data_IF_490239868241
#
_entry.id   IF_490239868241
#
_cell.length_a   1.000
_cell.length_b   1.000
_cell.length_c   1.000
_cell.angle_alpha   90.00
_cell.angle_beta   90.00
_cell.angle_gamma   90.00
#
_symmetry.space_group_name_H-M   'P 1'
#
loop_
_entity.id
_entity.type
_entity.pdbx_description
1 polymer ?
#
# COMPACT_ATOMS: atom_id res chain seq x y z
N UNK A 1 39.00 48.20 38.78
CA UNK A 1 39.00 46.90 37.97
C UNK A 1 38.11 45.99 38.18
N UNK A 2 36.95 46.20 37.41
CA UNK A 2 36.19 45.13 37.76
C UNK A 2 35.42 45.16 36.88
N UNK A 3 34.71 44.24 35.90
CA UNK A 3 33.80 44.25 35.11
C UNK A 3 33.43 44.27 33.53
N UNK A 4 33.41 42.71 33.76
CA UNK A 4 33.98 42.37 31.96
C UNK A 4 33.67 40.69 32.16
N UNK A 5 33.31 39.73 32.73
CA UNK A 5 33.04 38.87 32.42
C UNK A 5 31.61 38.22 32.53
N UNK A 6 30.26 39.15 32.65
CA UNK A 6 28.87 38.41 32.66
C UNK A 6 28.51 38.71 31.54
N UNK A 7 28.89 39.24 30.37
CA UNK A 7 28.46 39.81 29.49
C UNK A 7 28.36 38.41 28.68
N UNK A 8 30.29 37.80 28.40
CA UNK A 8 30.05 36.88 27.16
C UNK A 8 29.18 35.25 28.36
N UNK A 9 29.13 34.94 29.07
CA UNK A 9 28.13 33.81 29.61
C UNK A 9 26.80 33.99 29.05
N UNK A 10 26.35 35.29 29.10
CA UNK A 10 24.73 35.21 28.86
C UNK A 10 24.56 34.91 27.38
N UNK A 11 25.55 35.25 26.77
CA UNK A 11 25.20 34.94 25.31
C UNK A 11 25.63 33.83 24.66
N UNK A 12 26.26 33.50 24.94
CA UNK A 12 27.09 31.83 25.37
C UNK A 12 25.65 30.94 25.53
N UNK A 13 24.93 31.46 26.66
CA UNK A 13 23.63 30.12 27.22
C UNK A 13 22.38 30.66 26.43
N UNK A 14 22.34 31.46 25.81
CA UNK A 14 20.91 32.13 24.65
C UNK A 14 21.28 31.30 23.43
N UNK A 15 22.74 31.33 22.88
CA UNK A 15 22.86 30.68 21.73
C UNK A 15 22.64 29.10 22.11
N UNK A 16 22.94 28.28 23.12
CA UNK A 16 23.05 26.74 23.82
C UNK A 16 21.54 26.56 23.67
N UNK A 17 20.13 27.66 24.22
CA UNK A 17 19.34 27.43 24.16
C UNK A 17 18.45 27.55 22.77
N UNK A 18 18.79 27.94 22.34
CA UNK A 18 18.31 28.28 20.55
C UNK A 18 18.57 27.06 20.19
N UNK A 19 19.94 26.50 19.80
CA UNK A 19 20.00 25.09 19.25
C UNK A 19 19.46 23.79 19.92
N UNK A 20 19.17 24.03 21.52
CA UNK A 20 18.58 22.51 22.03
C UNK A 20 16.69 22.77 21.30
N UNK A 21 16.25 24.37 21.62
CA UNK A 21 14.80 24.54 20.43
C UNK A 21 15.00 23.94 19.41
N UNK A 22 15.87 24.47 18.69
CA UNK A 22 15.96 24.30 16.75
C UNK A 22 16.26 22.42 17.16
N UNK A 23 16.40 21.92 17.87
CA UNK A 23 16.89 20.07 17.32
C UNK A 23 15.71 19.58 18.22
N UNK A 24 14.67 19.85 19.30
CA UNK A 24 13.36 19.74 19.04
C UNK A 24 12.01 19.66 18.14
N UNK A 25 12.24 21.35 17.64
CA UNK A 25 11.55 21.54 16.87
C UNK A 25 11.55 20.04 15.38
N UNK A 26 12.77 19.85 15.06
CA UNK A 26 13.43 19.38 13.91
C UNK A 26 13.55 18.05 14.72
N UNK A 27 12.85 16.76 15.72
CA UNK A 27 12.92 15.81 15.90
C UNK A 27 11.10 15.72 15.83
N UNK A 28 10.64 16.92 16.52
CA UNK A 28 9.06 16.88 16.28
C UNK A 28 8.24 16.88 14.74
N UNK A 29 9.04 17.64 14.17
CA UNK A 29 9.15 17.73 12.14
C UNK A 29 9.15 16.27 11.99
N UNK A 30 10.09 15.72 12.28
CA UNK A 30 10.75 14.13 11.94
C UNK A 30 9.43 12.99 12.30
N UNK A 31 9.51 13.43 13.86
CA UNK A 31 7.81 12.73 14.02
C UNK A 31 6.55 12.64 13.05
N UNK A 32 6.51 14.01 12.86
CA UNK A 32 5.55 14.00 11.74
C UNK A 32 5.51 13.33 10.44
N UNK A 33 6.97 13.26 9.96
CA UNK A 33 7.25 12.61 8.76
C UNK A 33 7.59 11.06 8.95
N UNK A 34 7.59 10.79 9.99
CA UNK A 34 7.83 9.24 10.87
C UNK A 34 5.69 8.68 10.55
N UNK A 35 4.87 9.33 10.99
CA UNK A 35 4.23 9.39 11.20
C UNK A 35 3.17 8.98 10.07
N UNK A 36 3.47 9.74 9.29
CA UNK A 36 2.56 9.69 7.64
C UNK A 36 3.36 8.17 6.85
N UNK A 37 4.49 7.44 7.39
CA UNK A 37 5.42 6.47 6.82
C UNK A 37 4.42 4.81 7.77
N UNK A 38 2.93 4.95 6.73
CA UNK A 38 2.89 3.33 6.13
C UNK A 38 3.30 2.67 5.67
N UNK A 39 4.62 2.46 6.56
CA UNK A 39 5.19 1.44 5.43
C UNK A 39 4.60 0.01 5.17
N UNK A 40 4.01 -0.02 3.79
CA UNK A 40 3.65 -0.71 2.94
C UNK A 40 3.97 -0.36 1.61
N UNK A 41 4.07 -1.63 0.32
CA UNK A 41 4.10 -1.10 -0.92
C UNK A 41 2.81 -0.22 -1.52
N UNK A 42 2.82 0.17 -2.12
CA UNK A 42 1.96 0.81 -2.58
C UNK A 42 1.38 0.32 -3.56
N UNK A 43 -0.36 -0.28 -3.67
CA UNK A 43 -0.76 -0.62 -4.35
C UNK A 43 -0.90 -0.59 -5.33
N UNK A 44 -0.89 0.65 -6.08
CA UNK A 44 -0.38 1.16 -7.40
C UNK A 44 0.70 0.91 -8.10
N UNK A 45 1.46 0.44 -7.26
CA UNK A 45 2.95 0.22 -8.05
C UNK A 45 3.14 -1.20 -8.27
N UNK A 46 2.76 -1.94 -6.97
CA UNK A 46 2.92 -3.63 -6.74
C UNK A 46 1.99 -3.92 -7.65
N UNK A 47 0.52 -4.34 -7.86
CA UNK A 47 0.11 -4.88 -8.15
C UNK A 47 0.37 -4.53 -9.55
N UNK A 48 0.28 -4.03 -10.42
CA UNK A 48 0.52 -4.05 -11.51
C UNK A 48 2.25 -5.27 -11.72
N UNK A 49 3.48 -4.93 -11.33
CA UNK A 49 4.18 -5.33 -11.36
C UNK A 49 3.98 -6.84 -10.85
N UNK A 50 3.76 -7.31 -10.00
CA UNK A 50 2.88 -8.48 -9.51
C UNK A 50 2.18 -9.57 -10.47
N UNK A 51 1.67 -8.88 -11.19
CA UNK A 51 0.56 -9.45 -12.09
C UNK A 51 1.26 -9.58 -13.41
N UNK A 52 2.69 -8.76 -14.04
CA UNK A 52 3.04 -8.33 -14.91
C UNK A 52 4.16 -9.78 -14.80
N UNK A 53 4.56 -9.99 -13.55
CA UNK A 53 5.81 -11.32 -13.35
C UNK A 53 5.15 -12.74 -13.20
N UNK A 54 3.91 -12.67 -12.73
CA UNK A 54 3.01 -13.68 -12.94
C UNK A 54 2.74 -14.12 -14.34
N UNK A 55 2.36 -13.16 -14.98
CA UNK A 55 2.68 -13.19 -16.65
C UNK A 55 3.45 -13.57 -17.29
N UNK A 56 4.51 -12.80 -17.21
CA UNK A 56 5.62 -13.38 -17.76
C UNK A 56 6.38 -14.29 -17.08
N UNK A 57 6.35 -15.01 -16.06
CA UNK A 57 6.43 -16.07 -15.73
C UNK A 57 5.59 -17.36 -16.11
N UNK A 58 4.58 -17.57 -16.74
CA UNK A 58 3.63 -18.40 -16.74
C UNK A 58 2.69 -18.94 -16.17
N UNK A 59 3.37 -19.14 -14.89
CA UNK A 59 2.99 -20.03 -13.89
C UNK A 59 3.33 -19.10 -12.38
N UNK A 60 2.63 -20.06 -11.35
CA UNK A 60 3.22 -19.36 -10.21
C UNK A 60 1.80 -18.59 -9.12
N UNK A 61 2.04 -18.02 -8.02
CA UNK A 61 1.58 -17.35 -7.07
C UNK A 61 2.54 -16.30 -6.10
N UNK A 62 2.22 -15.18 -6.60
CA UNK A 62 2.71 -13.94 -5.60
C UNK A 62 2.16 -13.81 -4.69
N UNK A 63 2.31 -13.80 -3.55
CA UNK A 63 1.05 -13.36 -2.31
C UNK A 63 2.30 -11.49 -1.36
N UNK A 64 1.48 -10.49 -1.03
CA UNK A 64 2.34 -9.47 -0.77
C UNK A 64 1.36 -9.54 1.11
N UNK A 65 1.85 -9.76 1.33
CA UNK A 65 1.49 -9.93 3.30
C UNK A 65 0.62 -8.31 3.48
N UNK A 66 1.14 -6.97 3.03
CA UNK A 66 1.07 -5.54 3.53
C UNK A 66 1.24 -4.75 2.38
N UNK A 67 0.34 -4.77 1.90
CA UNK A 67 -0.07 -3.43 0.09
C UNK A 67 -0.63 -2.94 0.81
N UNK A 68 -0.39 -1.40 1.05
CA UNK A 68 -1.23 -0.05 1.53
C UNK A 68 -2.07 1.07 0.54
N UNK A 69 -3.32 0.57 0.42
CA UNK A 69 -4.39 1.49 -0.68
C UNK A 69 -5.03 2.60 0.11
N UNK A 70 -4.70 3.90 -0.99
CA UNK A 70 -4.68 4.80 -0.93
C UNK A 70 -6.04 5.38 -0.81
N UNK A 71 -6.80 5.85 -0.60
CA UNK A 71 -8.58 6.58 -0.32
C UNK A 71 -8.23 7.51 -1.68
N UNK A 72 -9.33 6.85 -2.60
CA UNK A 72 -9.41 7.70 -3.95
C UNK A 72 -8.61 7.24 -5.08
N UNK A 73 -7.53 6.32 -4.43
CA UNK A 73 -7.14 5.63 -5.64
C UNK A 73 -8.70 4.84 -6.30
N UNK A 74 -7.82 5.01 -8.10
CA UNK A 74 -8.55 3.71 -9.05
C UNK A 74 -7.58 2.96 -9.70
N UNK A 75 -7.01 1.79 -9.42
CA UNK A 75 -6.55 0.82 -10.15
C UNK A 75 -7.44 0.25 -11.35
N UNK A 76 -7.49 0.46 -12.69
CA UNK A 76 -8.24 -0.16 -13.83
C UNK A 76 -7.35 -1.55 -14.02
N UNK A 77 -8.37 -2.19 -14.56
CA UNK A 77 -7.25 -3.11 -15.64
C UNK A 77 -6.64 -2.89 -16.20
N UNK A 78 -6.39 -1.79 -16.82
CA UNK A 78 -5.50 -1.03 -18.09
C UNK A 78 -3.87 -0.98 -16.92
N UNK A 79 -4.59 -0.71 -15.93
CA UNK A 79 -2.84 -0.39 -15.23
C UNK A 79 -2.67 -1.47 -14.42
N UNK A 80 -3.21 -2.46 -14.19
CA UNK A 80 -2.92 -3.87 -13.97
C UNK A 80 -2.42 -4.77 -14.70
N UNK A 81 -2.88 -4.39 -15.96
CA UNK A 81 -2.20 -5.29 -17.15
C UNK A 81 -0.86 -5.15 -17.54
N UNK A 82 -0.70 -3.85 -17.68
CA UNK A 82 0.18 -2.58 -18.27
C UNK A 82 -0.06 -3.17 -19.80
N UNK A 83 -1.39 -3.21 -20.66
CA UNK A 83 -1.17 -3.61 -21.55
C UNK A 83 -0.37 -5.16 -22.09
N UNK A 84 0.33 -5.34 -21.17
CA UNK A 84 0.99 -7.28 -21.65
C UNK A 84 -0.38 -7.98 -21.95
N UNK A 85 -0.95 -8.16 -21.57
CA UNK A 85 -2.34 -9.31 -22.05
C UNK A 85 -3.76 -8.23 -22.15
N UNK A 86 -4.95 -9.31 -22.66
CA UNK A 86 -6.16 -8.68 -22.79
C UNK A 86 -6.77 -8.14 -21.31
N UNK A 87 -7.41 -6.97 -21.29
CA UNK A 87 -8.31 -6.83 -19.81
C UNK A 87 -9.53 -7.80 -19.56
N UNK A 88 -9.91 -8.49 -20.58
CA UNK A 88 -10.86 -9.27 -20.15
C UNK A 88 -10.28 -10.64 -19.55
N UNK A 89 -8.86 -10.96 -19.64
CA UNK A 89 -8.37 -12.05 -19.07
C UNK A 89 -8.17 -11.71 -17.63
N UNK A 90 -8.44 -10.44 -16.89
CA UNK A 90 -7.80 -9.99 -15.34
C UNK A 90 -9.08 -10.08 -14.83
N UNK A 91 -9.12 -10.79 -13.94
CA UNK A 91 -10.12 -11.09 -12.87
C UNK A 91 -9.52 -10.73 -11.22
N UNK A 92 -10.64 -9.82 -10.41
CA UNK A 92 -10.44 -9.18 -9.26
C UNK A 92 -11.69 -10.06 -8.06
N UNK A 93 -10.92 -10.71 -7.23
CA UNK A 93 -11.76 -10.84 -6.14
C UNK A 93 -11.32 -10.92 -4.75
N UNK A 94 -12.64 -10.77 -3.68
CA UNK A 94 -11.82 -10.86 -2.44
C UNK A 94 -12.25 -11.94 -1.98
N UNK A 95 -10.94 -12.55 -0.93
CA UNK A 95 -11.13 -13.24 -0.05
C UNK A 95 -12.13 -13.82 0.72
N UNK A 96 -12.58 -15.16 0.90
CA UNK A 96 -13.48 -14.98 1.82
C UNK A 96 -13.75 -14.51 3.17
N UNK A 97 -12.55 -14.24 3.52
CA UNK A 97 -12.54 -13.64 4.95
C UNK A 97 -12.48 -12.22 5.02
N UNK A 98 -12.86 -11.46 3.32
CA UNK A 98 -12.47 -10.17 3.13
C UNK A 98 -13.42 -9.42 2.62
N UNK A 99 -14.65 -10.00 2.87
CA UNK A 99 -16.20 -9.47 2.84
C UNK A 99 -16.20 -8.25 3.61
N UNK A 100 -15.77 -7.77 4.24
CA UNK A 100 -15.85 -6.97 5.04
C UNK A 100 -15.03 -5.49 4.78
N UNK A 101 -14.03 -5.80 4.11
CA UNK A 101 -12.70 -5.07 3.84
C UNK A 101 -13.18 -4.41 2.49
N UNK A 102 -13.51 -5.89 1.03
CA UNK A 102 -13.36 -5.96 0.30
C UNK A 102 -14.90 -6.28 -0.63
N UNK A 103 -15.27 -5.58 -1.62
CA UNK A 103 -16.70 -6.04 -1.76
C UNK A 103 -17.10 -5.06 -3.32
N UNK A 104 -18.11 -5.41 -3.35
CA UNK A 104 -18.72 -4.79 -5.26
C UNK A 104 -19.46 -3.59 -4.71
N UNK A 105 -19.68 -3.19 -3.04
CA UNK A 105 -20.76 -2.12 -2.82
C UNK A 105 -19.70 -0.85 -2.12
N UNK A 106 -19.81 0.20 -2.35
CA UNK A 106 -19.34 1.57 -1.81
C UNK A 106 -19.22 1.87 -0.41
N UNK A 107 -19.56 0.83 0.33
CA UNK A 107 -19.83 0.94 1.89
C UNK A 107 -18.49 -0.11 2.78
N UNK A 108 -17.70 -0.82 1.58
CA UNK A 108 -16.40 -1.36 1.72
C UNK A 108 -15.53 -0.47 1.56
N UNK A 109 -13.90 -0.92 2.07
CA UNK A 109 -13.04 -0.18 2.11
C UNK A 109 -12.45 -0.53 0.16
N UNK A 110 -12.93 -1.51 -0.13
CA UNK A 110 -12.28 -1.25 -1.30
C UNK A 110 -13.35 -1.58 -2.15
N UNK A 111 -13.92 -1.39 -3.06
CA UNK A 111 -15.21 -1.64 -4.23
C UNK A 111 -14.06 -2.20 -5.39
N UNK A 112 -14.46 -3.25 -5.92
CA UNK A 112 -14.18 -4.43 -6.88
C UNK A 112 -14.90 -3.37 -8.04
N UNK A 113 -14.19 -3.09 -9.14
CA UNK A 113 -15.21 -2.61 -10.64
C UNK A 113 -15.57 -3.95 -11.14
N UNK A 114 -16.39 -4.47 -11.65
CA UNK A 114 -16.71 -5.70 -12.76
C UNK A 114 -16.35 -5.18 -13.83
N UNK A 115 -15.82 -6.01 -14.82
CA UNK A 115 -15.66 -6.26 -16.18
C UNK A 115 -15.20 -4.61 -16.80
N UNK A 116 -13.70 -4.28 -16.89
CA UNK A 116 -12.90 -5.58 -17.53
C UNK A 116 -12.34 -5.94 -15.96
N UNK A 117 -12.98 -5.71 -14.83
CA UNK A 117 -12.03 -6.00 -13.41
C UNK A 117 -11.38 -4.30 -12.89
N UNK A 118 -11.02 -3.91 -11.96
CA UNK A 118 -10.69 -3.22 -11.26
C UNK A 118 -10.66 -2.69 -9.74
N UNK A 119 -10.33 -2.14 -9.27
CA UNK A 119 -10.45 -1.54 -8.19
C UNK A 119 -10.01 -0.19 -7.43
N UNK A 120 -11.59 0.37 -6.73
CA UNK A 120 -11.39 1.83 -6.00
C UNK A 120 -11.51 1.46 -4.98
N UNK A 121 -10.85 2.67 -3.80
CA UNK A 121 -10.35 2.91 -2.54
C UNK A 121 -10.97 3.68 -2.10
N UNK A 122 -12.26 3.32 -1.74
CA UNK A 122 -13.44 3.93 -0.91
C UNK A 122 -12.90 4.81 0.51
N UNK A 123 -11.52 4.01 0.84
CA UNK A 123 -10.97 3.75 2.97
C UNK A 123 -9.81 3.81 2.14
N UNK A 124 -8.67 4.73 3.17
CA UNK A 124 -7.05 3.82 3.25
C UNK A 124 -7.39 2.93 4.06
N UNK A 125 -6.52 1.64 3.26
CA UNK A 125 -6.33 0.69 4.50
C UNK A 125 -4.88 0.04 3.85
N UNK A 126 -4.40 -1.35 4.79
CA UNK A 126 -3.81 -1.55 4.76
C UNK A 126 -4.33 -3.11 4.21
N UNK A 127 -3.80 -3.80 3.33
CA UNK A 127 -4.57 -5.26 3.03
C UNK A 127 -3.27 -6.49 2.25
N UNK A 128 -4.03 -7.75 2.22
CA UNK A 128 -2.88 -9.06 1.87
C UNK A 128 -3.04 -8.81 0.61
N UNK A 129 -2.36 -8.74 -0.95
CA UNK A 129 -2.73 -9.78 -1.99
C UNK A 129 -2.27 -10.77 -2.05
N UNK A 130 -2.66 -11.47 -3.21
CA UNK A 130 -2.39 -12.42 -3.38
C UNK A 130 -2.57 -12.28 -5.45
N UNK A 131 -1.67 -12.69 -6.38
CA UNK A 131 -1.60 -12.52 -7.49
C UNK A 131 -1.23 -13.98 -8.28
N UNK A 132 -1.98 -14.43 -9.14
CA UNK A 132 -2.04 -16.06 -9.22
C UNK A 132 -2.35 -16.31 -11.10
N UNK A 133 -2.52 -17.37 -11.41
CA UNK A 133 -3.11 -17.57 -12.47
C UNK A 133 -4.70 -17.93 -12.41
N UNK A 134 -5.63 -17.88 -13.29
CA UNK A 134 -6.90 -17.91 -12.49
C UNK A 134 -7.20 -19.12 -12.97
N UNK A 135 -7.60 -19.98 -11.93
CA UNK A 135 -8.06 -21.78 -11.94
C UNK A 135 -8.97 -21.99 -13.12
N UNK A 136 -8.70 -22.65 -14.29
CA UNK A 136 -9.76 -23.67 -14.60
C UNK A 136 -9.79 -22.35 -16.48
N UNK A 137 -9.41 -21.06 -15.90
CA UNK A 137 -9.32 -20.61 -17.54
C UNK A 137 -7.59 -20.35 -18.01
N UNK A 138 -7.58 -21.04 -19.15
CA UNK A 138 -6.20 -20.53 -19.98
C UNK A 138 -5.95 -19.16 -20.35
N UNK A 139 -4.88 -18.64 -20.05
CA UNK A 139 -4.00 -17.67 -20.02
C UNK A 139 -4.71 -16.63 -19.26
N UNK A 140 -5.76 -16.53 -18.38
CA UNK A 140 -6.26 -15.58 -17.18
C UNK A 140 -5.58 -15.27 -15.66
N UNK A 141 -5.87 -14.67 -15.37
CA UNK A 141 -4.62 -13.98 -14.18
C UNK A 141 -6.03 -13.26 -13.18
N UNK A 142 -5.87 -13.51 -11.31
CA UNK A 142 -6.71 -13.10 -10.35
C UNK A 142 -5.78 -12.62 -9.69
N UNK A 143 -6.52 -11.55 -9.03
CA UNK A 143 -5.98 -10.76 -8.07
C UNK A 143 -6.56 -11.12 -6.92
N UNK A 144 -6.25 -11.40 -5.66
CA UNK A 144 -7.55 -11.72 -5.07
C UNK A 144 -6.69 -10.91 -3.49
N UNK A 145 -7.73 -9.90 -3.03
CA UNK A 145 -7.77 -9.15 -1.98
C UNK A 145 -8.15 -9.91 -0.59
N UNK A 146 -7.32 -9.65 0.42
CA UNK A 146 -7.26 -10.03 1.50
C UNK A 146 -7.28 -9.31 2.49
N UNK A 147 -7.69 -9.29 4.07
CA UNK A 147 -7.42 -8.89 5.22
C UNK A 147 -5.71 -8.73 5.58
N UNK A 148 -5.23 -8.46 6.08
CA UNK A 148 -3.52 -7.94 6.37
C UNK A 148 -3.61 -8.99 7.20
N UNK A 149 -2.20 -8.91 7.05
CA UNK A 149 -1.48 -10.38 7.73
C UNK A 149 -2.31 -11.56 7.65
N UNK A 150 -3.47 -11.86 6.63
CA UNK A 150 -4.19 -13.20 6.49
C UNK A 150 -3.89 -13.75 5.20
N UNK A 151 -2.09 -13.89 4.95
CA UNK A 151 -1.56 -14.43 3.57
C UNK A 151 -1.94 -15.72 3.22
N UNK A 152 -2.89 -16.42 4.17
CA UNK A 152 -2.93 -17.81 4.15
C UNK A 152 -3.98 -18.24 3.29
N UNK A 153 -4.87 -16.92 3.64
CA UNK A 153 -6.55 -17.01 3.06
C UNK A 153 -6.67 -16.16 1.81
N UNK A 154 -5.48 -15.62 1.40
CA UNK A 154 -5.68 -14.84 0.18
C UNK A 154 -4.92 -16.13 -0.73
N UNK A 155 -3.78 -16.82 -0.63
CA UNK A 155 -3.16 -17.97 -1.10
C UNK A 155 -4.49 -19.01 -1.33
N UNK A 156 -4.83 -19.35 -0.35
CA UNK A 156 -5.56 -20.53 -0.68
C UNK A 156 -6.68 -20.17 -1.76
N UNK A 157 -7.78 -19.02 -1.37
CA UNK A 157 -8.18 -18.99 -2.91
C UNK A 157 -7.18 -18.69 -4.50
N UNK A 158 -6.04 -18.62 -4.25
CA UNK A 158 -5.16 -18.40 -5.58
C UNK A 158 -5.13 -19.91 -6.06
N UNK A 159 -5.13 -21.04 -5.22
CA UNK A 159 -5.00 -22.40 -5.54
C UNK A 159 -6.01 -23.38 -5.67
N UNK A 160 -7.47 -22.48 -5.38
CA UNK A 160 -8.41 -23.54 -5.08
C UNK A 160 -9.00 -23.78 -6.66
#
# INVERSE_FOLDING_TARGET
>A
MMGEKRGQAFETMMLVISVIVAIAILGILLSFLSGITIIGADAEQKLPQNVKSIYSAGYGVKVEQSIDFRMGSTITAKDLTSNSFPESDLYVECADDASAICGTGEDTAITIIENPGGIFVNKAIKASVAVCQYPGKDAAYLVVIGIRDKVAAVRSKCMG
#
